data_IF_486096390842
#
_entry.id   IF_486096390842
#
_cell.length_a   1.000
_cell.length_b   1.000
_cell.length_c   1.000
_cell.angle_alpha   90.00
_cell.angle_beta   90.00
_cell.angle_gamma   90.00
#
_symmetry.space_group_name_H-M   'P 1'
#
loop_
_entity.id
_entity.type
_entity.pdbx_description
1 polymer ?
#
# COMPACT_ATOMS: atom_id res chain seq x y z
N UNK A 1 -24.17 14.76 -1.08
CA UNK A 1 -23.02 14.37 -2.54
C UNK A 1 -22.40 13.05 -1.59
N UNK A 2 -22.35 12.22 -2.98
CA UNK A 2 -22.18 11.10 -3.53
C UNK A 2 -20.79 10.48 -3.66
N UNK A 3 -20.22 9.72 -2.38
CA UNK A 3 -18.68 9.82 -2.35
C UNK A 3 -18.01 9.88 -3.42
N UNK A 4 -16.74 10.10 -3.38
CA UNK A 4 -15.27 10.03 -4.71
C UNK A 4 -15.18 8.53 -5.21
N UNK A 5 -15.40 7.74 -4.83
CA UNK A 5 -15.44 6.02 -4.94
C UNK A 5 -16.95 5.21 -5.41
N UNK A 6 -17.74 6.34 -4.80
CA UNK A 6 -19.00 5.46 -5.47
C UNK A 6 -19.50 4.32 -6.35
N UNK A 7 -19.67 3.43 -6.08
CA UNK A 7 -19.71 1.97 -7.35
C UNK A 7 -18.40 1.42 -7.40
N UNK A 8 -17.47 1.98 -6.92
CA UNK A 8 -16.00 1.51 -7.45
C UNK A 8 -15.68 0.50 -6.07
N UNK A 9 -14.89 -0.67 -6.74
CA UNK A 9 -14.53 -2.31 -6.26
C UNK A 9 -13.04 -1.64 -6.19
N UNK A 10 -12.60 -2.19 -4.75
CA UNK A 10 -11.01 -1.80 -4.68
C UNK A 10 -10.69 -2.85 -3.73
N UNK A 11 -9.41 -3.60 -4.65
CA UNK A 11 -8.66 -4.73 -3.48
C UNK A 11 -7.37 -4.23 -2.70
N UNK A 12 -7.73 -4.36 -1.32
CA UNK A 12 -6.87 -3.56 -0.75
C UNK A 12 -5.91 -5.09 0.08
N UNK A 13 -4.31 -5.31 -0.52
CA UNK A 13 -3.93 -6.32 0.19
C UNK A 13 -3.22 -5.78 1.68
N UNK A 14 -3.03 -6.79 2.48
CA UNK A 14 -2.23 -6.67 3.42
C UNK A 14 -3.63 -5.73 4.65
N UNK A 15 -5.13 -5.92 4.41
CA UNK A 15 -6.09 -4.98 4.81
C UNK A 15 -6.80 -5.70 5.86
N UNK A 16 -6.19 -7.06 6.33
CA UNK A 16 -6.50 -7.19 8.31
C UNK A 16 -5.92 -6.27 9.47
N UNK A 17 -5.67 -5.38 9.25
CA UNK A 17 -4.72 -4.48 10.24
C UNK A 17 -4.09 -3.41 9.63
N UNK A 18 -3.41 -2.35 10.59
CA UNK A 18 -2.43 -1.45 10.31
C UNK A 18 -3.04 -0.54 9.37
N UNK A 19 -1.92 0.02 8.50
CA UNK A 19 -2.40 0.84 6.91
C UNK A 19 -3.39 0.31 6.62
N UNK A 20 -3.56 -1.06 6.41
CA UNK A 20 -4.28 -1.56 5.59
C UNK A 20 -5.80 -1.51 5.60
N UNK A 21 -6.21 -1.86 7.17
CA UNK A 21 -7.27 -1.92 7.67
C UNK A 21 -7.96 -0.42 7.59
N UNK A 22 -7.39 0.80 8.19
CA UNK A 22 -7.17 2.07 7.56
C UNK A 22 -7.66 2.59 6.24
N UNK A 23 -7.17 2.26 5.54
CA UNK A 23 -6.93 2.32 4.31
C UNK A 23 -8.47 1.67 3.50
N UNK A 24 -9.03 0.74 4.08
CA UNK A 24 -10.22 -0.39 3.85
C UNK A 24 -11.43 0.89 4.48
N UNK A 25 -11.33 1.49 5.64
CA UNK A 25 -12.24 2.20 6.40
C UNK A 25 -11.97 3.29 5.61
N UNK A 26 -11.30 4.18 5.02
CA UNK A 26 -11.07 5.66 4.08
C UNK A 26 -11.97 5.55 2.88
N UNK A 27 -11.77 4.26 1.90
CA UNK A 27 -12.14 3.53 0.90
C UNK A 27 -13.59 3.83 1.19
N UNK A 28 -14.20 2.58 2.31
CA UNK A 28 -15.56 2.72 2.57
C UNK A 28 -16.17 3.72 2.57
N UNK A 29 -15.61 4.36 3.44
CA UNK A 29 -16.26 5.61 3.79
C UNK A 29 -16.15 6.78 2.64
N UNK A 30 -15.64 6.95 2.06
CA UNK A 30 -15.77 7.70 0.44
C UNK A 30 -17.07 6.85 -0.36
N UNK A 31 -17.38 5.74 0.23
CA UNK A 31 -18.43 5.27 -0.67
C UNK A 31 -17.79 3.80 -1.80
N UNK A 32 -16.94 3.73 -1.34
CA UNK A 32 -15.83 2.20 -2.28
C UNK A 32 -16.48 0.96 -1.56
N UNK A 33 -16.86 -0.05 -2.07
CA UNK A 33 -16.54 -1.20 -2.03
C UNK A 33 -15.15 -2.33 -1.73
N UNK A 34 -14.93 -2.97 -0.34
CA UNK A 34 -14.11 -3.70 -0.38
C UNK A 34 -13.75 -5.13 -0.76
N UNK A 35 -12.74 -5.46 -1.40
CA UNK A 35 -12.26 -6.60 -1.47
C UNK A 35 -10.65 -7.00 -0.66
N UNK A 36 -10.63 -7.46 0.52
CA UNK A 36 -9.72 -7.25 1.46
C UNK A 36 -9.20 -8.60 1.32
N UNK A 37 -7.95 -8.45 0.79
CA UNK A 37 -6.72 -9.40 0.72
C UNK A 37 -5.52 -9.63 1.63
N UNK A 38 -5.86 -10.85 2.56
CA UNK A 38 -4.83 -11.49 3.58
C UNK A 38 -4.92 -12.71 4.15
N UNK A 39 -4.22 -12.97 5.04
CA UNK A 39 -3.66 -14.49 4.67
C UNK A 39 -4.29 -14.71 6.58
N UNK A 40 -5.38 -13.63 7.55
CA UNK A 40 -6.14 -13.76 8.40
C UNK A 40 -7.38 -13.90 8.10
N UNK A 41 -8.17 -14.89 8.23
CA UNK A 41 -9.32 -14.91 8.18
C UNK A 41 -10.04 -14.01 8.83
N UNK A 42 -10.22 -14.41 10.18
CA UNK A 42 -10.60 -14.02 11.38
C UNK A 42 -10.48 -12.37 11.26
N UNK A 43 -9.43 -12.20 11.23
CA UNK A 43 -9.06 -10.42 11.26
C UNK A 43 -9.81 -10.31 10.18
N UNK A 44 -9.92 -10.72 8.89
CA UNK A 44 -10.44 -9.95 7.50
C UNK A 44 -12.35 -9.89 8.13
N UNK A 45 -12.35 -11.01 8.39
CA UNK A 45 -14.07 -11.15 8.67
C UNK A 45 -14.52 -9.87 9.61
N UNK A 46 -13.40 -9.62 10.96
CA UNK A 46 -13.86 -8.69 12.10
C UNK A 46 -13.46 -7.26 11.05
N UNK A 47 -12.67 -6.87 10.68
CA UNK A 47 -12.34 -5.54 9.87
C UNK A 47 -13.46 -5.00 9.16
N UNK A 48 -14.08 -6.04 8.44
CA UNK A 48 -14.54 -5.93 6.97
C UNK A 48 -16.34 -5.45 8.00
N UNK A 49 -16.71 -6.56 8.94
CA UNK A 49 -17.75 -5.95 9.77
C UNK A 49 -18.09 -4.83 10.68
N UNK A 50 -16.64 -4.24 10.62
CA UNK A 50 -16.29 -2.92 11.29
C UNK A 50 -16.98 -1.88 10.08
N UNK A 51 -16.66 -2.21 8.61
CA UNK A 51 -16.69 -0.79 7.55
C UNK A 51 -18.01 -0.46 7.26
N UNK A 52 -18.14 0.58 6.59
CA UNK A 52 -19.23 1.53 6.48
C UNK A 52 -19.75 1.37 5.11
N UNK A 53 -20.75 0.71 4.57
CA UNK A 53 -21.96 0.34 3.71
C UNK A 53 -21.77 -1.20 3.84
N UNK A 54 -21.82 -1.98 2.34
CA UNK A 54 -22.33 -2.91 2.30
C UNK A 54 -21.12 -3.45 0.67
N UNK A 55 -21.67 -4.95 0.92
CA UNK A 55 -21.15 -5.85 -0.53
C UNK A 55 -19.50 -5.75 -0.55
N UNK A 56 -18.96 -5.60 1.06
CA UNK A 56 -17.38 -5.89 1.35
C UNK A 56 -17.27 -7.17 0.88
N UNK A 57 -15.88 -7.78 0.75
CA UNK A 57 -15.75 -9.35 0.78
C UNK A 57 -14.05 -9.57 1.02
N UNK A 58 -14.19 -10.66 1.23
CA UNK A 58 -12.58 -10.94 1.33
C UNK A 58 -12.03 -12.22 -0.02
N UNK A 59 -10.64 -12.07 0.30
CA UNK A 59 -9.47 -12.77 -0.61
C UNK A 59 -8.47 -13.53 0.61
N UNK A 60 -9.05 -14.69 1.15
CA UNK A 60 -7.66 -15.25 1.46
C UNK A 60 -6.90 -15.70 0.82
N UNK A 61 -5.83 -15.24 0.90
CA UNK A 61 -4.51 -15.09 -0.08
C UNK A 61 -2.96 -14.62 0.62
N UNK A 62 -1.97 -15.41 0.53
CA UNK A 62 -0.58 -14.76 0.66
C UNK A 62 -0.44 -13.90 -0.69
N UNK A 63 0.44 -12.97 -0.31
CA UNK A 63 0.27 -12.39 -1.44
C UNK A 63 2.02 -12.75 -2.34
N UNK A 64 2.67 -13.42 -1.58
CA UNK A 64 3.89 -13.88 -1.80
C UNK A 64 3.82 -15.39 -2.55
N UNK A 65 2.54 -15.90 -2.44
CA UNK A 65 2.34 -17.35 -3.15
C UNK A 65 1.36 -16.88 -4.25
N UNK A 66 2.03 -16.39 -5.78
CA UNK A 66 1.69 -16.09 -7.08
C UNK A 66 -0.02 -17.15 -7.64
N UNK A 67 0.32 -17.94 -7.15
CA UNK A 67 -1.17 -19.04 -7.47
C UNK A 67 -2.49 -18.73 -6.49
N UNK A 68 -1.96 -18.57 -5.47
CA UNK A 68 -2.92 -18.10 -4.41
C UNK A 68 -3.26 -16.75 -4.73
N UNK A 69 -2.62 -15.94 -5.20
CA UNK A 69 -3.35 -14.00 -5.68
C UNK A 69 -3.83 -13.98 -7.24
N UNK A 70 -3.33 -15.07 -8.06
CA UNK A 70 -4.16 -15.34 -9.13
C UNK A 70 -5.02 -16.13 -8.98
N UNK A 71 -5.71 -16.99 -8.42
CA UNK A 71 -6.73 -17.67 -7.91
C UNK A 71 -8.13 -16.95 -7.47
N UNK A 72 -7.29 -15.87 -6.54
CA UNK A 72 -8.01 -15.51 -5.26
C UNK A 72 -8.50 -14.25 -6.05
N UNK A 73 -8.04 -13.34 -7.54
CA UNK A 73 -8.24 -12.46 -8.20
C UNK A 73 -9.26 -12.81 -9.28
N UNK A 74 -8.67 -13.50 -10.09
CA UNK A 74 -9.60 -13.91 -11.31
C UNK A 74 -10.86 -14.02 -11.37
N UNK A 75 -11.54 -14.54 -10.83
CA UNK A 75 -13.46 -15.01 -10.74
C UNK A 75 -13.71 -13.14 -10.11
N UNK A 76 -13.07 -12.05 -9.92
CA UNK A 76 -13.83 -10.97 -8.91
C UNK A 76 -13.47 -10.13 -10.25
N UNK A 77 -14.39 -9.16 -9.82
CA UNK A 77 -14.39 -7.64 -10.59
C UNK A 77 -14.24 -6.41 -9.47
N UNK A 78 -13.48 -5.42 -10.03
CA UNK A 78 -12.87 -4.25 -9.81
C UNK A 78 -12.42 -3.33 -10.30
N UNK A 79 -12.47 -2.15 -9.89
CA UNK A 79 -11.84 -0.92 -10.73
C UNK A 79 -10.73 -0.59 -9.73
N UNK A 80 -9.91 -1.02 -9.11
CA UNK A 80 -8.55 -0.72 -8.31
C UNK A 80 -8.10 -1.73 -7.64
N UNK A 81 -6.27 -1.68 -7.45
CA UNK A 81 -5.81 -1.89 -6.54
C UNK A 81 -5.02 -1.00 -5.62
N UNK A 82 -4.92 -1.48 -4.24
CA UNK A 82 -4.00 -0.93 -3.05
C UNK A 82 -3.06 -1.82 -2.73
N UNK A 83 -1.81 -2.01 -2.97
CA UNK A 83 -0.81 -2.74 -2.82
C UNK A 83 -0.14 -2.27 -1.15
N UNK A 84 -0.81 -2.71 -0.40
CA UNK A 84 -0.27 -2.08 0.78
C UNK A 84 0.55 -3.54 1.92
N UNK A 85 0.65 -4.66 1.16
CA UNK A 85 0.93 -5.60 2.05
C UNK A 85 2.29 -5.43 2.51
N UNK A 86 3.34 -5.70 3.35
CA UNK A 86 4.53 -5.06 3.25
C UNK A 86 5.06 -5.79 4.49
N UNK A 87 6.43 -6.17 5.01
CA UNK A 87 6.80 -6.48 6.39
C UNK A 87 8.17 -5.32 6.29
N UNK A 88 8.42 -5.37 7.19
CA UNK A 88 9.96 -4.67 8.00
C UNK A 88 11.07 -5.98 8.60
N UNK A 89 12.03 -5.96 8.27
CA UNK A 89 13.04 -6.45 9.11
C UNK A 89 14.07 -5.36 10.01
N UNK A 90 14.43 -5.16 10.89
CA UNK A 90 15.67 -4.24 11.32
C UNK A 90 17.04 -5.15 11.48
N UNK A 91 18.20 -4.89 10.79
CA UNK A 91 19.41 -5.51 10.46
C UNK A 91 20.65 -4.38 9.91
N UNK A 92 21.44 -4.82 10.46
CA UNK A 92 22.86 -4.37 9.79
C UNK A 92 22.69 -4.82 8.21
N UNK A 93 23.27 -4.43 7.01
CA UNK A 93 22.91 -4.65 5.67
C UNK A 93 23.73 -6.02 5.79
N UNK A 94 25.03 -5.94 6.08
CA UNK A 94 25.94 -7.25 5.51
C UNK A 94 25.75 -8.08 6.65
N UNK A 95 24.84 -8.08 7.48
CA UNK A 95 24.49 -9.06 8.89
C UNK A 95 23.07 -9.48 8.76
N UNK A 96 22.10 -9.14 7.37
CA UNK A 96 21.35 -9.66 7.46
C UNK A 96 21.01 -11.22 6.74
N UNK A 97 19.81 -11.63 8.03
CA UNK A 97 19.67 -13.05 7.28
C UNK A 97 19.05 -13.31 6.34
N UNK A 98 19.26 -14.61 5.63
CA UNK A 98 18.79 -14.86 4.46
C UNK A 98 17.20 -15.34 4.43
N UNK A 99 16.61 -15.56 5.42
CA UNK A 99 15.49 -15.77 5.41
C UNK A 99 14.60 -14.49 5.48
N UNK A 100 15.08 -13.48 6.68
CA UNK A 100 14.54 -12.61 6.49
C UNK A 100 14.66 -11.57 5.03
N UNK A 101 15.66 -11.93 4.37
CA UNK A 101 15.74 -11.01 2.65
C UNK A 101 14.87 -11.15 2.27
N UNK A 102 14.71 -12.80 1.79
CA UNK A 102 13.63 -14.00 1.21
C UNK A 102 12.18 -13.22 1.62
N UNK A 103 12.21 -12.80 3.23
CA UNK A 103 10.54 -12.98 3.46
C UNK A 103 10.48 -11.03 3.19
N UNK A 104 11.07 -10.80 3.32
CA UNK A 104 11.23 -9.03 2.77
C UNK A 104 10.94 -9.07 1.52
N UNK A 105 11.54 -9.26 0.47
CA UNK A 105 11.83 -8.99 -1.02
C UNK A 105 10.18 -9.95 -1.40
N UNK A 106 10.24 -11.03 -0.85
CA UNK A 106 8.65 -12.20 -1.84
C UNK A 106 7.41 -10.93 -0.75
N UNK A 107 7.63 -10.23 0.20
CA UNK A 107 6.74 -9.98 0.67
C UNK A 107 6.06 -8.60 0.05
N UNK A 108 6.83 -7.76 0.22
CA UNK A 108 6.96 -6.63 -0.32
C UNK A 108 6.65 -6.62 -1.64
N UNK A 109 8.29 -6.64 -2.33
CA UNK A 109 8.23 -6.90 -3.99
C UNK A 109 7.42 -7.75 -4.82
N UNK A 110 8.35 -8.92 -4.32
CA UNK A 110 7.38 -9.97 -5.72
C UNK A 110 6.13 -9.86 -5.04
N UNK A 111 4.99 -9.85 -3.64
CA UNK A 111 3.72 -10.08 -3.69
C UNK A 111 3.31 -8.87 -4.34
N UNK A 112 3.73 -7.22 -4.55
CA UNK A 112 2.82 -6.69 -5.32
C UNK A 112 3.11 -6.51 -6.78
N UNK A 113 4.21 -7.63 -7.04
CA UNK A 113 4.46 -7.70 -8.69
C UNK A 113 3.11 -8.87 -9.02
N UNK A 114 3.34 -9.98 -8.62
CA UNK A 114 2.11 -10.60 -8.75
C UNK A 114 0.23 -10.30 -8.59
N UNK A 115 0.50 -9.51 -7.16
CA UNK A 115 -0.90 -9.13 -7.34
C UNK A 115 -0.90 -7.74 -8.73
N UNK A 116 -0.31 -6.96 -8.99
CA UNK A 116 -0.24 -5.92 -10.28
C UNK A 116 -0.24 -7.38 -11.38
N UNK A 117 0.07 -8.31 -11.68
CA UNK A 117 0.26 -9.62 -12.75
C UNK A 117 -0.95 -9.91 -12.59
N UNK A 118 -1.72 -10.36 -11.74
CA UNK A 118 -3.34 -10.69 -11.41
C UNK A 118 -4.19 -10.35 -11.94
N UNK A 119 -3.93 -8.68 -10.88
CA UNK A 119 -4.89 -7.45 -11.06
C UNK A 119 -5.29 -6.86 -12.80
N UNK A 120 -4.27 -6.90 -13.79
CA UNK A 120 -3.82 -5.99 -14.90
C UNK A 120 -5.35 -6.91 -15.86
N UNK A 121 -5.00 -8.29 -15.80
CA UNK A 121 -6.49 -8.47 -16.86
C UNK A 121 -8.07 -8.45 -16.61
N UNK A 122 -8.29 -8.65 -15.27
CA UNK A 122 -9.51 -7.80 -14.92
C UNK A 122 -9.91 -6.40 -14.91
N UNK A 123 -8.98 -5.68 -14.73
CA UNK A 123 -8.87 -4.14 -15.05
C UNK A 123 -8.77 -4.00 -16.76
N UNK A 124 -8.30 -4.54 -17.58
CA UNK A 124 -8.19 -4.45 -19.14
C UNK A 124 -9.96 -4.65 -19.20
N UNK A 125 -10.28 -5.85 -18.91
CA UNK A 125 -11.31 -6.50 -19.19
C UNK A 125 -12.66 -5.23 -18.43
N UNK A 126 -12.55 -4.50 -17.67
CA UNK A 126 -13.33 -3.28 -17.45
C UNK A 126 -12.56 -2.22 -17.83
N UNK A 127 -12.05 -2.34 -18.97
CA UNK A 127 -11.86 -1.17 -19.80
C UNK A 127 -10.97 0.35 -18.67
N UNK A 128 -9.92 -0.59 -18.20
CA UNK A 128 -8.97 0.78 -17.26
C UNK A 128 -9.46 0.14 -16.06
N UNK A 129 -8.92 1.44 -15.05
CA UNK A 129 -8.55 1.05 -13.62
C UNK A 129 -7.21 2.21 -12.74
N UNK A 130 -6.90 1.15 -11.55
CA UNK A 130 -5.73 2.31 -11.04
C UNK A 130 -5.29 1.38 -10.03
N UNK A 131 -4.37 1.62 -10.00
CA UNK A 131 -3.09 0.43 -9.11
C UNK A 131 -2.54 1.61 -8.13
N UNK A 132 -2.79 1.35 -7.09
CA UNK A 132 -2.09 2.36 -5.50
C UNK A 132 -0.79 1.54 -5.13
N UNK A 133 0.17 1.39 -5.40
CA UNK A 133 1.36 1.06 -4.83
C UNK A 133 1.93 1.70 -3.68
N UNK A 134 1.95 0.78 -2.36
CA UNK A 134 2.02 2.11 -0.83
C UNK A 134 4.03 1.51 -0.84
N UNK A 135 4.55 2.14 -1.36
CA UNK A 135 5.89 2.78 -0.92
C UNK A 135 6.75 2.95 -0.01
N UNK A 136 7.81 3.80 0.65
CA UNK A 136 7.76 4.57 1.67
C UNK A 136 9.08 5.70 1.37
N UNK A 137 8.80 6.61 2.29
CA UNK A 137 9.76 7.53 2.14
C UNK A 137 11.65 6.77 2.61
N UNK A 138 11.67 5.68 3.05
CA UNK A 138 12.78 5.06 3.24
C UNK A 138 13.30 4.43 2.00
N UNK A 139 12.35 4.58 0.75
CA UNK A 139 12.56 4.33 -0.52
C UNK A 139 13.23 5.45 -1.11
N UNK A 140 13.19 6.41 -0.78
CA UNK A 140 14.35 7.60 -1.34
C UNK A 140 15.19 7.74 -0.15
N UNK A 141 15.08 8.14 1.00
CA UNK A 141 16.40 8.00 1.69
C UNK A 141 16.35 6.87 2.90
N UNK A 142 17.25 5.81 2.73
CA UNK A 142 17.30 4.94 3.72
C UNK A 142 17.60 5.36 5.26
N UNK A 143 17.52 4.79 6.17
CA UNK A 143 18.36 4.91 7.11
C UNK A 143 19.10 3.58 7.88
N UNK A 144 20.00 3.75 8.47
CA UNK A 144 21.06 2.66 9.56
C UNK A 144 19.53 1.68 9.18
N UNK A 145 20.16 0.45 9.10
CA UNK A 145 19.91 -1.01 9.49
C UNK A 145 18.24 -1.05 8.83
N UNK A 146 17.71 -0.36 8.12
CA UNK A 146 16.30 -0.84 7.52
C UNK A 146 16.60 -1.27 5.55
N UNK A 147 18.14 -1.14 5.13
CA UNK A 147 18.64 -1.63 3.89
C UNK A 147 17.87 -2.47 3.15
N UNK A 148 17.03 -3.82 3.76
CA UNK A 148 16.65 -4.41 3.03
C UNK A 148 15.35 -3.95 2.40
N UNK A 149 14.50 -3.45 3.13
CA UNK A 149 13.06 -2.76 3.49
C UNK A 149 13.21 -1.98 2.52
N UNK A 150 14.31 -0.95 3.12
CA UNK A 150 14.77 0.68 1.76
C UNK A 150 14.66 0.15 0.40
N UNK A 151 15.60 -0.92 0.18
CA UNK A 151 15.75 -1.82 -1.18
C UNK A 151 13.91 -1.88 -1.91
N UNK A 152 13.66 -2.55 -1.19
CA UNK A 152 12.21 -3.34 -1.53
C UNK A 152 11.25 -2.16 -1.88
N UNK A 153 11.28 -0.97 -1.24
CA UNK A 153 10.14 0.21 -1.16
C UNK A 153 10.75 0.70 -2.51
N UNK A 154 12.39 0.87 -2.66
CA UNK A 154 12.68 1.90 -3.85
C UNK A 154 12.40 1.08 -5.24
N UNK A 155 12.72 -0.23 -5.24
CA UNK A 155 12.20 -1.39 -6.00
C UNK A 155 10.62 -1.24 -6.57
N UNK A 156 9.72 -0.90 -6.18
CA UNK A 156 8.37 -0.90 -5.93
C UNK A 156 8.18 0.85 -6.67
N UNK A 157 9.09 1.59 -6.66
CA UNK A 157 8.65 3.33 -6.68
C UNK A 157 8.95 2.98 -8.13
N UNK A 158 10.40 2.40 -8.70
CA UNK A 158 10.72 2.05 -10.10
C UNK A 158 9.66 1.17 -10.97
N UNK A 159 9.10 0.03 -10.46
CA UNK A 159 8.28 -0.81 -10.65
C UNK A 159 6.71 -0.22 -11.33
N UNK A 160 6.26 0.82 -10.10
CA UNK A 160 5.43 2.17 -10.60
C UNK A 160 5.56 2.40 -11.58
N UNK A 161 6.61 2.96 -12.23
CA UNK A 161 6.94 3.66 -13.02
C UNK A 161 6.96 3.12 -14.27
N UNK A 162 7.48 1.82 -14.70
CA UNK A 162 7.34 0.88 -15.72
C UNK A 162 6.13 0.42 -15.56
N UNK A 163 5.25 -0.07 -14.34
CA UNK A 163 3.88 0.15 -15.08
C UNK A 163 3.21 1.27 -15.83
N UNK A 164 3.01 2.38 -15.13
CA UNK A 164 2.83 3.06 -15.71
C UNK A 164 2.80 3.07 -17.13
N UNK A 165 3.83 3.08 -17.84
CA UNK A 165 4.12 3.27 -19.25
C UNK A 165 3.70 2.32 -19.87
N UNK A 166 3.92 1.06 -19.21
CA UNK A 166 3.53 0.00 -20.04
C UNK A 166 1.50 -0.19 -20.09
N UNK A 167 1.05 0.22 -18.70
CA UNK A 167 -0.50 0.08 -18.94
C UNK A 167 -1.49 1.41 -19.44
N UNK A 168 -0.66 2.01 -19.29
CA UNK A 168 -0.92 3.33 -19.95
C UNK A 168 -2.11 3.79 -21.11
N UNK A 169 -1.79 2.51 -21.95
CA UNK A 169 -2.89 2.20 -23.42
C UNK A 169 -3.81 1.54 -23.21
N UNK A 170 -3.96 0.87 -21.70
CA UNK A 170 -5.19 -0.10 -21.14
C UNK A 170 -5.86 0.53 -20.09
N UNK A 171 -5.99 1.95 -20.23
CA UNK A 171 -6.76 2.94 -19.60
C UNK A 171 -6.06 2.81 -17.65
N UNK A 172 -5.06 2.28 -17.39
CA UNK A 172 -4.65 1.86 -15.88
C UNK A 172 -3.67 2.95 -15.27
N UNK A 173 -3.90 3.36 -14.69
CA UNK A 173 -3.15 4.45 -13.83
C UNK A 173 -2.39 3.89 -12.77
N UNK A 174 -1.05 3.91 -12.71
CA UNK A 174 -0.29 3.36 -11.64
C UNK A 174 0.79 4.47 -10.86
N UNK A 175 0.35 4.48 -9.49
CA UNK A 175 1.35 5.78 -9.16
C UNK A 175 1.46 4.93 -7.39
N UNK A 176 2.24 5.31 -6.90
CA UNK A 176 2.58 4.85 -5.43
C UNK A 176 2.30 6.23 -4.65
N UNK A 177 2.05 5.87 -3.65
CA UNK A 177 2.04 6.19 -1.91
C UNK A 177 3.26 6.65 -0.65
N UNK A 178 4.37 7.27 -0.70
CA UNK A 178 5.32 6.88 0.03
C UNK A 178 5.62 7.91 1.38
N UNK A 179 4.49 6.93 2.34
CA UNK A 179 4.62 7.09 4.02
C UNK A 179 5.74 7.03 4.38
N UNK A 180 6.07 8.48 5.20
CA UNK A 180 7.00 8.98 6.38
C UNK A 180 6.40 8.32 7.56
N UNK A 181 6.88 8.18 8.54
CA UNK A 181 6.74 7.77 9.95
C UNK A 181 5.32 8.42 10.32
N UNK A 182 4.37 7.12 10.41
CA UNK A 182 2.90 7.11 10.64
C UNK A 182 2.98 6.58 12.11
N UNK A 183 2.17 7.32 12.89
CA UNK A 183 2.10 6.20 14.48
C UNK A 183 0.66 5.88 14.32
N UNK A 184 0.97 3.87 14.71
CA UNK A 184 0.30 3.05 14.93
C UNK A 184 0.27 2.42 16.13
N UNK A 185 -0.64 1.32 15.92
CA UNK A 185 -0.04 0.83 17.18
C UNK A 185 0.96 -0.31 17.33
N UNK A 186 1.50 -0.67 15.84
CA UNK A 186 2.20 -1.39 15.81
C UNK A 186 3.63 -0.49 15.91
N UNK A 187 3.79 -0.18 15.87
CA UNK A 187 5.08 0.99 16.43
C UNK A 187 5.02 2.28 17.15
N UNK A 188 4.20 2.26 17.43
CA UNK A 188 3.80 3.16 19.12
C UNK A 188 5.22 2.83 20.33
N UNK A 189 5.43 2.02 20.60
CA UNK A 189 6.74 2.10 21.59
C UNK A 189 7.68 2.25 21.00
N UNK A 190 8.28 1.89 19.46
CA UNK A 190 9.48 2.71 18.93
C UNK A 190 9.20 4.12 18.45
N UNK A 191 8.11 4.54 18.37
CA UNK A 191 8.19 5.91 17.23
C UNK A 191 7.99 6.64 18.97
N UNK A 192 7.72 6.05 20.26
CA UNK A 192 7.96 7.06 21.39
C UNK A 192 8.94 6.91 22.30
N UNK A 193 9.69 5.99 22.13
CA UNK A 193 11.32 5.88 22.65
C UNK A 193 11.96 6.93 22.16
N UNK A 194 13.51 7.29 23.37
CA UNK A 194 14.36 8.09 22.61
C UNK A 194 14.56 7.88 21.16
N UNK A 195 15.14 6.78 20.74
CA UNK A 195 15.33 6.73 18.93
C UNK A 195 14.38 7.27 18.36
N UNK A 196 13.09 6.76 18.65
CA UNK A 196 11.88 7.50 17.70
C UNK A 196 11.96 9.45 18.28
N UNK A 197 11.85 9.66 19.42
CA UNK A 197 12.31 11.37 19.47
C UNK A 197 13.12 11.92 18.74
N UNK A 198 14.41 11.07 18.62
CA UNK A 198 15.72 11.27 17.74
C UNK A 198 15.14 11.31 16.28
N UNK A 199 14.49 10.65 15.94
CA UNK A 199 13.89 10.51 14.43
C UNK A 199 12.79 11.37 14.51
N UNK A 200 11.91 11.51 14.94
CA UNK A 200 10.75 13.22 15.01
C UNK A 200 11.44 13.95 14.66
N UNK A 201 12.60 14.47 15.12
CA UNK A 201 13.08 15.70 14.88
C UNK A 201 13.94 15.79 13.50
N UNK A 202 13.84 14.71 12.90
CA UNK A 202 14.39 14.73 11.47
C UNK A 202 13.37 14.88 10.39
N UNK A 203 12.09 15.14 10.89
CA UNK A 203 10.78 15.50 10.50
C UNK A 203 10.71 17.21 10.16
N UNK A 204 10.69 17.78 8.97
CA UNK A 204 10.46 19.29 9.15
C UNK A 204 9.09 19.45 9.79
N UNK A 205 8.16 19.38 10.26
CA UNK A 205 7.02 19.35 10.69
C UNK A 205 6.88 18.80 12.48
N UNK A 206 8.68 18.42 12.70
CA UNK A 206 9.17 17.79 14.38
C UNK A 206 7.89 16.83 14.71
N UNK A 207 6.65 16.43 13.83
CA UNK A 207 5.68 15.19 14.54
C UNK A 207 5.59 13.98 13.63
N UNK A 208 5.29 13.03 13.67
CA UNK A 208 5.05 11.98 13.16
C UNK A 208 3.47 12.15 12.57
N UNK A 209 3.27 11.50 11.29
CA UNK A 209 1.74 11.52 10.65
C UNK A 209 0.80 10.31 12.19
N UNK A 210 -0.48 11.01 11.99
CA UNK A 210 -1.79 10.44 12.03
C UNK A 210 -2.32 9.51 11.10
N UNK A 211 -2.51 8.27 11.03
CA UNK A 211 -2.77 7.60 9.47
C UNK A 211 -4.19 8.30 8.54
N UNK A 212 -4.97 9.14 9.61
CA UNK A 212 -6.38 10.17 8.43
C UNK A 212 -5.33 11.24 7.62
N UNK A 213 -3.81 11.44 8.04
CA UNK A 213 -3.43 12.53 7.39
C UNK A 213 -2.75 11.62 5.60
N UNK A 214 -2.85 10.27 5.75
CA UNK A 214 -2.53 9.62 4.31
C UNK A 214 -3.90 9.55 3.62
N UNK A 215 -5.06 9.68 4.40
CA UNK A 215 -6.15 9.18 3.39
C UNK A 215 -6.39 9.88 2.93
N UNK A 216 -6.35 11.66 2.61
CA UNK A 216 -6.44 11.86 1.36
C UNK A 216 -5.69 12.00 0.52
N UNK A 217 -4.51 11.85 0.41
CA UNK A 217 -3.86 11.31 -0.74
C UNK A 217 -3.95 10.22 -1.14
N UNK A 218 -4.43 9.08 -0.32
CA UNK A 218 -4.57 7.88 -0.75
C UNK A 218 -6.15 7.87 -1.66
N UNK A 219 -6.90 8.63 -1.32
CA UNK A 219 -8.42 9.03 -1.88
C UNK A 219 -8.44 9.81 -3.20
N UNK A 220 -6.93 10.71 -3.37
CA UNK A 220 -6.36 11.35 -4.35
C UNK A 220 -6.30 10.43 -5.52
N UNK A 221 -5.61 9.50 -5.46
CA UNK A 221 -4.59 8.58 -6.19
C UNK A 221 -5.59 7.68 -6.94
N UNK A 222 -6.56 7.03 -6.08
CA UNK A 222 -7.68 6.32 -6.18
C UNK A 222 -9.44 6.94 -6.86
N UNK A 223 -9.17 8.39 -6.87
CA UNK A 223 -10.03 9.22 -7.29
C UNK A 223 -10.23 8.93 -8.62
N UNK A 224 -11.00 8.51 -9.78
CA UNK A 224 -11.18 8.86 -11.03
C UNK A 224 -11.10 10.08 -11.43
N UNK A 225 -11.62 10.81 -11.20
CA UNK A 225 -11.29 12.50 -11.96
C UNK A 225 -9.67 12.90 -11.70
N UNK A 226 -8.86 12.31 -10.92
CA UNK A 226 -7.56 12.04 -11.08
C UNK A 226 -6.91 11.40 -12.32
N UNK A 227 -7.74 11.76 -13.86
CA UNK A 227 -7.44 11.20 -14.78
C UNK A 227 -5.90 11.26 -15.61
N UNK A 228 -4.78 11.68 -15.31
CA UNK A 228 -3.96 12.69 -15.77
C UNK A 228 -2.31 12.30 -14.92
N UNK A 229 -2.67 11.62 -14.04
CA UNK A 229 -1.65 11.63 -12.93
C UNK A 229 -1.48 9.98 -13.40
N UNK A 230 0.08 9.08 -13.63
CA UNK A 230 0.34 8.30 -13.61
C UNK A 230 1.86 8.31 -13.47
N UNK A 231 2.86 7.00 -13.02
CA UNK A 231 3.91 7.04 -12.61
C UNK A 231 4.96 7.43 -11.55
N UNK A 232 3.65 8.16 -10.73
CA UNK A 232 4.48 9.14 -9.78
C UNK A 232 4.35 8.41 -8.75
N UNK A 233 5.51 8.92 -7.71
CA UNK A 233 5.56 8.82 -6.02
C UNK A 233 4.59 9.55 -5.42
N UNK A 234 3.50 9.76 -4.76
CA UNK A 234 3.41 10.87 -3.80
C UNK A 234 3.69 10.85 -2.29
N UNK A 235 4.59 11.38 -1.93
CA UNK A 235 5.43 11.50 -0.59
C UNK A 235 4.86 12.22 0.40
N UNK A 236 3.96 11.72 1.04
CA UNK A 236 3.50 12.19 2.35
C UNK A 236 4.30 11.86 3.73
N UNK A 237 5.45 12.84 4.13
CA UNK A 237 6.39 12.64 5.31
C UNK A 237 6.95 13.24 6.34
N UNK A 238 5.76 14.55 6.24
CA UNK A 238 6.69 15.67 7.53
C UNK A 238 7.21 16.48 6.80
N UNK A 239 8.22 16.46 5.34
CA UNK A 239 9.06 17.02 4.91
C UNK A 239 10.53 16.11 5.31
N UNK A 240 10.24 14.91 5.76
CA UNK A 240 11.43 14.29 6.23
C UNK A 240 12.55 13.81 4.77
N UNK A 241 12.05 13.92 3.72
CA UNK A 241 12.79 13.33 2.65
C UNK A 241 13.53 14.71 2.02
N UNK A 242 12.96 16.11 2.48
CA UNK A 242 13.85 17.12 1.95
C UNK A 242 14.13 18.14 3.06
N UNK A 243 14.78 17.67 4.74
CA UNK A 243 15.45 17.96 5.42
C UNK A 243 16.58 16.95 5.22
N UNK A 244 17.69 17.94 5.54
CA UNK A 244 19.27 17.44 4.85
C UNK A 244 19.72 16.69 6.23
#
# INVERSE_FOLDING_TARGET
MTGKLHGKTIVVTGAARGLGALFCHAIADAGGTILALGRDQAALVAMIADLSGTGHDLILANVAKIDAVADGLASRQFDGLVNNAGIAVTAALHASAEDDVRRVIDTNFLGSLWTLQAAVPVLKAAGGGVIVNIASVLGHRPLPHTGIYAASKAAIMQMTRSAAIELARDQIRVNALAPGYVMTDLNRDFLTSDAGIKLQKRTALHRFASPAELMPALLFLLDPANSYMTGETLTIDGGMSASL
#
